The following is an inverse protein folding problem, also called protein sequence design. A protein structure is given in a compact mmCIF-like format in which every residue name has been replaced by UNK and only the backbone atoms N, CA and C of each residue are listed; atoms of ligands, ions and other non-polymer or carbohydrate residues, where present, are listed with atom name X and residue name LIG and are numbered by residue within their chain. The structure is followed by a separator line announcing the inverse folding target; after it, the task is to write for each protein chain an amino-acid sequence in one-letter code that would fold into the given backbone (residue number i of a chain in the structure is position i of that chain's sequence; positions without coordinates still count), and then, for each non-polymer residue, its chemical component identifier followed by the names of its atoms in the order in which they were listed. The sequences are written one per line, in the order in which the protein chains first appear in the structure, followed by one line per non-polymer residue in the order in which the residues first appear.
data_IF_406365688302
#
_entry.id   IF_406365688302
#
_cell.length_a   1.000
_cell.length_b   1.000
_cell.length_c   1.000
_cell.angle_alpha   90.00
_cell.angle_beta   90.00
_cell.angle_gamma   90.00
#
_symmetry.space_group_name_H-M   'P 1'
#
loop_
_entity.id
_entity.type
_entity.pdbx_description
1 polymer ?
#
# COMPACT_ATOMS: atom_id res chain seq x y z
N UNK A 1 -13.05 -19.91 -6.86
CA UNK A 1 -11.71 -20.04 -8.11
C UNK A 1 -11.69 -18.53 -8.34
N UNK A 2 -10.76 -17.44 -7.34
CA UNK A 2 -10.25 -16.17 -7.29
C UNK A 2 -10.37 -15.96 -8.65
N UNK A 3 -10.62 -14.80 -9.31
CA UNK A 3 -10.61 -14.52 -10.96
C UNK A 3 -9.01 -14.34 -11.03
N UNK A 4 -8.41 -14.47 -11.81
CA UNK A 4 -6.94 -13.83 -12.04
C UNK A 4 -6.87 -12.70 -13.09
N UNK A 5 -5.99 -11.56 -12.08
CA UNK A 5 -5.91 -10.59 -12.72
C UNK A 5 -4.63 -10.28 -13.03
N UNK A 6 -4.53 -10.22 -14.16
CA UNK A 6 -4.36 -10.12 -15.80
C UNK A 6 -3.67 -9.05 -16.02
N UNK A 7 -3.68 -7.67 -15.27
CA UNK A 7 -3.48 -6.40 -14.78
C UNK A 7 -2.79 -6.16 -13.25
N UNK A 8 -2.77 -7.06 -12.31
CA UNK A 8 -2.26 -7.01 -11.33
C UNK A 8 -0.75 -7.84 -11.70
N UNK A 9 -0.82 -9.00 -12.24
CA UNK A 9 0.32 -9.63 -12.49
C UNK A 9 1.01 -8.51 -13.59
N UNK A 10 0.51 -7.87 -14.66
CA UNK A 10 1.97 -7.45 -15.71
C UNK A 10 2.72 -6.09 -14.97
N UNK A 11 1.41 -5.46 -13.64
CA UNK A 11 2.15 -4.51 -12.94
C UNK A 11 3.49 -4.75 -12.18
N UNK A 12 3.25 -6.23 -11.72
CA UNK A 12 4.13 -6.99 -10.99
C UNK A 12 5.45 -6.68 -11.56
N UNK A 13 5.07 -7.35 -13.05
CA UNK A 13 6.33 -7.74 -13.76
C UNK A 13 6.92 -6.26 -14.21
N UNK A 14 6.30 -5.09 -14.47
CA UNK A 14 6.91 -4.11 -14.88
C UNK A 14 7.32 -3.06 -13.98
N UNK A 15 7.14 -3.43 -12.46
CA UNK A 15 7.50 -2.98 -11.68
C UNK A 15 8.72 -3.02 -10.57
N UNK A 16 9.19 -4.60 -11.39
CA UNK A 16 10.60 -5.16 -11.01
C UNK A 16 11.85 -4.52 -11.21
N UNK A 17 11.88 -3.74 -12.63
CA UNK A 17 12.28 -3.09 -13.54
C UNK A 17 11.93 -1.96 -13.71
N UNK A 18 11.70 -0.90 -13.66
CA UNK A 18 11.35 0.48 -14.01
C UNK A 18 12.14 0.93 -15.45
N UNK A 19 13.42 0.89 -14.96
CA UNK A 19 14.09 1.59 -15.98
C UNK A 19 14.62 0.97 -17.32
N UNK A 20 14.20 -0.26 -17.63
CA UNK A 20 14.22 -1.20 -19.05
C UNK A 20 12.89 -1.11 -19.70
N UNK A 21 12.89 -1.55 -20.99
CA UNK A 21 11.39 -1.66 -21.63
C UNK A 21 11.32 -3.17 -21.87
N UNK A 22 10.02 -3.76 -21.37
CA UNK A 22 9.77 -5.37 -21.29
C UNK A 22 9.12 -5.43 -22.43
N UNK A 23 9.57 -6.43 -23.41
CA UNK A 23 9.17 -6.86 -24.93
C UNK A 23 7.57 -7.64 -24.29
N UNK A 24 6.77 -7.04 -25.13
CA UNK A 24 5.72 -7.44 -25.05
C UNK A 24 5.30 -9.15 -25.32
N UNK A 25 6.91 -10.04 -26.13
CA UNK A 25 6.98 -11.28 -26.32
C UNK A 25 7.10 -11.95 -25.12
N UNK A 26 8.39 -11.19 -24.33
CA UNK A 26 8.84 -11.61 -23.20
C UNK A 26 7.83 -11.89 -21.98
N UNK A 27 6.83 -10.52 -21.89
CA UNK A 27 6.23 -10.22 -20.78
C UNK A 27 4.61 -11.56 -21.50
N UNK A 28 4.43 -11.49 -22.51
CA UNK A 28 3.28 -12.92 -22.61
C UNK A 28 3.97 -14.26 -22.48
N UNK A 29 4.91 -14.12 -23.14
CA UNK A 29 5.63 -16.15 -22.27
C UNK A 29 5.33 -15.84 -20.45
N UNK A 30 6.02 -14.74 -20.26
CA UNK A 30 6.27 -14.88 -18.27
C UNK A 30 4.80 -15.50 -17.66
N UNK A 31 4.23 -14.42 -18.52
CA UNK A 31 2.49 -14.25 -18.08
C UNK A 31 1.59 -15.27 -18.49
N UNK A 32 1.96 -15.91 -19.38
CA UNK A 32 1.45 -16.94 -20.06
C UNK A 32 0.05 -17.20 -20.62
N UNK A 33 0.15 -15.74 -21.49
CA UNK A 33 -1.45 -15.15 -22.11
C UNK A 33 -0.57 -14.76 -23.57
N UNK A 34 -1.47 -14.39 -24.45
CA UNK A 34 -1.38 -13.73 -25.66
C UNK A 34 -0.82 -12.04 -25.72
N UNK A 35 0.00 -11.91 -26.54
CA UNK A 35 0.40 -10.46 -27.07
C UNK A 35 -0.55 -9.52 -26.57
N UNK A 36 -1.71 -9.93 -27.21
CA UNK A 36 -3.28 -9.15 -27.83
C UNK A 36 -3.73 -8.70 -25.80
N UNK A 37 -3.22 -9.93 -24.97
CA UNK A 37 -4.12 -9.84 -23.51
C UNK A 37 -2.76 -8.77 -22.98
N UNK A 38 -1.92 -9.05 -22.90
CA UNK A 38 -0.83 -8.34 -22.70
C UNK A 38 -1.11 -6.48 -22.90
N UNK A 39 -1.17 -6.21 -23.97
CA UNK A 39 -1.51 -4.83 -24.29
C UNK A 39 -3.27 -4.59 -23.70
N UNK A 40 -3.99 -5.78 -23.99
CA UNK A 40 -5.71 -5.06 -22.93
C UNK A 40 -4.96 -4.88 -21.62
N UNK A 41 -4.56 -5.48 -20.62
CA UNK A 41 -4.23 -5.34 -19.59
C UNK A 41 -3.26 -4.11 -19.50
N UNK A 42 -2.25 -3.75 -20.17
CA UNK A 42 -1.68 -2.14 -20.43
C UNK A 42 -2.41 -1.37 -20.28
N UNK A 43 -3.97 -1.60 -21.20
CA UNK A 43 -4.49 -0.25 -21.33
C UNK A 43 -5.47 0.09 -20.24
N UNK A 44 -5.67 -1.38 -19.64
CA UNK A 44 -6.45 -0.97 -18.09
C UNK A 44 -5.49 -0.15 -17.08
N UNK A 45 -4.13 -0.38 -17.09
CA UNK A 45 -3.72 -0.20 -16.40
C UNK A 45 -3.44 1.51 -16.26
N UNK A 46 -3.05 1.74 -17.78
CA UNK A 46 -3.37 3.32 -17.75
C UNK A 46 -4.67 4.28 -17.50
N UNK A 47 -5.93 3.41 -17.70
CA UNK A 47 -6.83 3.65 -17.62
C UNK A 47 -7.11 3.62 -15.65
N UNK A 48 -6.50 3.26 -14.60
CA UNK A 48 -6.36 3.03 -13.72
C UNK A 48 -5.18 4.50 -13.53
N UNK A 49 -4.79 4.88 -14.12
CA UNK A 49 -3.62 5.78 -13.75
C UNK A 49 -2.17 5.74 -13.91
N UNK A 50 -1.90 4.26 -14.26
CA UNK A 50 -0.45 4.21 -14.19
C UNK A 50 0.06 4.22 -15.28
N UNK A 51 1.15 5.72 -15.36
CA UNK A 51 1.83 5.77 -16.55
C UNK A 51 3.01 4.08 -17.50
N UNK A 52 2.26 4.01 -18.38
CA UNK A 52 2.92 3.14 -18.97
C UNK A 52 3.46 3.58 -20.69
N UNK A 53 4.39 3.85 -20.61
CA UNK A 53 4.72 3.80 -21.96
C UNK A 53 4.87 2.67 -22.59
N UNK A 54 4.79 2.81 -24.23
CA UNK A 54 4.88 1.55 -25.26
C UNK A 54 5.21 2.21 -26.23
N UNK A 55 6.54 1.38 -26.65
CA UNK A 55 7.51 1.61 -28.23
C UNK A 55 7.45 0.55 -28.69
N UNK A 56 7.44 1.00 -30.03
CA UNK A 56 7.26 -0.08 -30.79
C UNK A 56 8.87 -0.99 -31.33
N UNK A 57 8.73 -2.01 -30.97
CA UNK A 57 9.73 -3.00 -31.17
C UNK A 57 10.88 -2.85 -29.82
N UNK A 58 10.84 -1.88 -28.62
CA UNK A 58 10.99 -2.13 -27.25
C UNK A 58 9.89 -2.74 -26.62
N UNK A 59 8.77 -2.39 -26.33
CA UNK A 59 8.19 -3.01 -25.85
C UNK A 59 7.17 -2.22 -24.54
N UNK A 60 6.67 -2.55 -23.09
CA UNK A 60 6.20 -1.81 -22.51
C UNK A 60 7.36 -1.15 -21.26
N UNK A 61 7.30 -0.15 -20.72
CA UNK A 61 7.79 0.43 -19.19
C UNK A 61 7.13 1.11 -18.36
N UNK A 62 6.92 1.00 -17.00
CA UNK A 62 6.22 1.72 -16.42
C UNK A 62 6.71 3.02 -15.46
N UNK A 63 6.32 4.11 -16.12
CA UNK A 63 7.40 5.17 -15.72
C UNK A 63 6.75 6.14 -14.59
N UNK A 64 5.60 5.59 -14.21
CA UNK A 64 4.91 6.46 -13.34
C UNK A 64 4.00 5.53 -12.42
N UNK A 65 3.50 5.76 -10.98
CA UNK A 65 2.44 5.22 -10.58
C UNK A 65 1.50 6.39 -10.56
N UNK A 66 0.05 5.90 -10.41
CA UNK A 66 -0.85 6.77 -10.24
C UNK A 66 -0.63 7.41 -8.90
N UNK A 67 -0.98 8.85 -8.89
CA UNK A 67 -1.11 9.32 -7.24
C UNK A 67 -2.18 8.64 -6.74
N UNK A 68 -2.15 8.40 -5.55
CA UNK A 68 -2.90 7.78 -4.36
C UNK A 68 -2.42 6.21 -4.33
N UNK A 69 -2.45 5.56 -3.00
CA UNK A 69 -2.54 4.56 -2.66
C UNK A 69 -3.57 3.53 -3.18
N UNK A 70 -3.60 2.78 -3.81
CA UNK A 70 -4.70 1.12 -4.70
C UNK A 70 -4.17 0.47 -3.71
N UNK A 71 -5.53 -0.42 -3.72
CA UNK A 71 -4.74 -2.52 -3.18
C UNK A 71 -4.05 -2.43 -3.96
N UNK A 72 -3.77 -2.54 -5.52
CA UNK A 72 -3.14 -3.34 -6.82
C UNK A 72 -2.32 -2.57 -6.42
N UNK A 73 -1.58 -1.60 -5.83
CA UNK A 73 -0.12 -0.77 -6.18
C UNK A 73 0.72 -1.51 -4.96
N UNK A 74 -0.23 -1.49 -3.57
CA UNK A 74 0.28 -2.23 -2.48
C UNK A 74 0.56 -3.55 -2.40
N UNK A 75 -0.10 -4.46 -3.09
CA UNK A 75 -0.41 -5.60 -3.15
C UNK A 75 1.36 -6.26 -4.11
N UNK A 76 2.29 -5.36 -4.78
CA UNK A 76 3.24 -5.74 -5.04
C UNK A 76 4.16 -5.40 -4.63
N UNK A 77 4.24 -4.89 -3.19
CA UNK A 77 5.05 -4.62 -2.32
C UNK A 77 4.87 -5.53 -1.07
N UNK A 78 3.97 -6.41 -1.28
CA UNK A 78 3.38 -6.77 0.17
C UNK A 78 4.30 -8.91 -0.51
N UNK A 79 4.83 -8.97 0.85
CA UNK A 79 5.00 -10.60 0.91
C UNK A 79 4.48 -11.23 0.43
N UNK A 80 4.64 -12.23 -0.65
CA UNK A 80 3.57 -13.76 -0.75
C UNK A 80 3.47 -14.41 0.21
N UNK A 81 2.16 -14.92 0.04
CA UNK A 81 1.64 -15.63 1.64
C UNK A 81 1.16 -15.14 2.83
N UNK A 82 1.09 -13.87 3.01
CA UNK A 82 1.19 -13.54 4.32
C UNK A 82 -0.29 -13.13 4.87
N UNK A 83 -1.21 -13.63 3.74
CA UNK A 83 -2.52 -13.66 4.00
C UNK A 83 -3.28 -12.17 4.54
N UNK A 84 -2.61 -10.89 4.73
CA UNK A 84 -3.01 -9.77 5.22
C UNK A 84 -3.53 -9.52 3.48
N UNK A 85 -5.50 -8.83 4.08
CA UNK A 85 -5.81 -8.38 3.81
C UNK A 85 -5.83 -6.70 3.72
N UNK A 86 -5.31 -6.46 2.38
CA UNK A 86 -4.90 -4.39 2.31
C UNK A 86 -6.86 -4.09 1.53
N UNK A 87 -7.23 -3.27 2.74
CA UNK A 87 -8.48 -2.39 2.71
C UNK A 87 -8.02 -1.22 2.03
N UNK A 88 -8.50 -0.52 0.76
CA UNK A 88 -8.47 0.65 0.24
C UNK A 88 -9.22 1.60 0.16
N UNK A 89 -9.73 3.06 0.89
CA UNK A 89 -10.23 3.75 0.28
C UNK A 89 -9.68 5.35 -0.23
N UNK A 90 -10.52 5.88 -1.44
CA UNK A 90 -10.38 6.99 -1.20
C UNK A 90 -10.91 7.86 -0.42
N UNK A 91 -11.65 7.88 0.19
CA UNK A 91 -11.87 8.84 1.39
C UNK A 91 -12.77 7.86 2.50
N UNK A 92 -12.62 8.00 3.82
CA UNK A 92 -13.56 7.49 4.88
C UNK A 92 -13.47 8.49 5.78
N UNK A 93 -14.06 8.15 7.24
CA UNK A 93 -14.42 8.79 8.00
C UNK A 93 -13.07 8.91 9.00
N UNK A 94 -12.34 7.50 9.17
CA UNK A 94 -11.26 6.92 9.58
C UNK A 94 -10.83 5.65 9.28
N UNK A 95 -9.77 5.57 9.50
CA UNK A 95 -8.94 3.93 9.21
C UNK A 95 -9.13 3.55 10.18
N UNK A 96 -8.93 3.90 11.28
CA UNK A 96 -9.11 3.44 12.79
C UNK A 96 -10.61 2.93 13.03
N UNK A 97 -11.15 3.90 12.59
CA UNK A 97 -12.92 3.46 13.05
C UNK A 97 -13.46 2.24 12.33
N UNK A 98 -13.04 2.15 10.68
CA UNK A 98 -12.83 0.99 10.27
C UNK A 98 -12.57 -0.18 10.27
N UNK A 99 -10.91 -0.22 10.84
CA UNK A 99 -10.06 -1.01 11.61
C UNK A 99 -10.93 -1.84 12.45
N UNK A 100 -11.65 -0.76 13.42
CA UNK A 100 -12.29 -1.40 14.32
C UNK A 100 -13.68 -2.06 14.22
N UNK A 101 -14.39 -1.71 13.25
CA UNK A 101 -15.77 -1.95 12.83
C UNK A 101 -14.86 -3.55 11.95
N UNK A 102 -13.94 -3.60 11.21
CA UNK A 102 -13.19 -5.30 10.66
C UNK A 102 -13.08 -5.77 11.66
N UNK A 103 -12.59 -5.95 13.02
CA UNK A 103 -12.19 -6.15 13.56
C UNK A 103 -13.63 -7.31 14.41
N UNK A 104 -14.47 -6.04 14.69
CA UNK A 104 -15.96 -6.98 15.21
C UNK A 104 -16.58 -7.60 14.28
N UNK A 105 -16.16 -7.72 13.09
CA UNK A 105 -16.64 -8.30 12.08
C UNK A 105 -15.62 -9.71 11.43
N UNK A 106 -14.81 -9.79 12.59
CA UNK A 106 -14.20 -11.05 12.42
C UNK A 106 -12.92 -11.33 11.16
N UNK A 107 -12.35 -9.92 11.02
CA UNK A 107 -11.24 -9.74 10.22
C UNK A 107 -9.79 -10.14 10.76
N UNK A 108 -9.02 -11.04 9.81
CA UNK A 108 -7.64 -11.50 10.73
C UNK A 108 -6.36 -10.49 10.92
N UNK A 109 -6.04 -10.84 11.96
CA UNK A 109 -4.54 -10.43 12.26
C UNK A 109 -3.96 -9.73 11.15
N UNK A 110 -3.43 -8.86 10.83
CA UNK A 110 -2.67 -8.52 9.55
C UNK A 110 -3.72 -7.54 8.67
N UNK A 111 -5.16 -7.78 9.01
CA UNK A 111 -5.48 -6.44 8.09
C UNK A 111 -5.36 -5.39 8.09
N UNK A 112 -5.13 -4.66 6.86
CA UNK A 112 -4.64 -3.09 6.85
C UNK A 112 -5.57 -2.08 6.37
N UNK A 113 -6.07 -1.26 6.93
CA UNK A 113 -7.14 0.13 6.30
C UNK A 113 -6.25 1.06 6.07
N UNK A 114 -6.12 1.45 4.87
CA UNK A 114 -5.90 2.70 4.07
C UNK A 114 -6.56 3.56 3.95
N UNK A 115 -6.41 4.80 3.69
CA UNK A 115 -6.90 5.47 2.80
C UNK A 115 -6.18 6.69 2.29
N UNK A 116 -6.85 7.36 1.23
CA UNK A 116 -6.19 8.62 0.73
C UNK A 116 -6.31 10.09 1.69
N UNK A 117 -7.64 10.01 1.92
CA UNK A 117 -8.32 11.19 2.94
C UNK A 117 -9.01 10.33 4.27
N UNK A 118 -9.14 11.26 5.20
CA UNK A 118 -10.17 11.03 6.06
C UNK A 118 -10.73 12.48 6.41
N UNK A 119 -11.95 12.12 6.73
CA UNK A 119 -13.09 13.45 6.93
C UNK A 119 -12.95 13.26 8.33
N UNK A 120 -12.62 12.83 9.76
CA UNK A 120 -12.77 12.44 10.61
C UNK A 120 -11.75 11.62 11.45
N UNK A 121 -10.28 11.85 10.97
CA UNK A 121 -9.18 11.94 11.33
C UNK A 121 -8.75 11.63 13.39
N UNK A 122 -8.86 10.47 13.70
CA UNK A 122 -8.60 10.88 15.37
C UNK A 122 -7.38 10.74 15.82
N UNK A 123 -7.12 11.96 16.40
CA UNK A 123 -5.71 12.19 17.16
C UNK A 123 -5.80 12.18 18.73
N UNK A 124 -4.42 11.81 19.33
CA UNK A 124 -4.96 11.75 21.17
C UNK A 124 -5.74 12.78 21.44
N UNK A 125 -6.20 11.88 22.64
CA UNK A 125 -7.40 12.70 23.91
C UNK A 125 -8.26 13.40 22.75
N UNK A 126 -9.02 12.24 21.34
CA UNK A 126 -9.97 12.87 21.20
C UNK A 126 -10.11 14.48 20.30
N UNK A 127 -8.67 14.86 19.82
CA UNK A 127 -8.88 15.79 19.20
C UNK A 127 -8.80 15.03 17.94
N UNK A 128 -9.28 16.09 16.56
CA UNK A 128 -9.23 15.86 15.38
C UNK A 128 -8.23 15.71 14.98
N UNK A 129 -7.46 15.61 13.75
CA UNK A 129 -6.62 15.12 12.91
C UNK A 129 -6.73 15.32 11.46
N UNK A 130 -6.25 16.29 11.03
CA UNK A 130 -6.63 16.70 9.59
C UNK A 130 -5.53 15.81 8.46
N UNK A 131 -6.29 14.92 7.61
CA UNK A 131 -6.05 14.31 7.00
C UNK A 131 -6.60 14.45 5.31
N UNK A 132 -6.28 15.54 4.55
CA UNK A 132 -5.98 15.96 3.47
C UNK A 132 -5.65 14.76 2.08
N UNK A 133 -6.11 14.73 1.32
CA UNK A 133 -5.49 13.55 0.13
C UNK A 133 -4.44 14.07 -0.42
N UNK A 134 -3.44 12.59 -0.49
CA UNK A 134 -1.90 13.50 -1.41
C UNK A 134 -0.87 13.54 -0.12
N UNK A 135 -1.61 14.06 0.85
CA UNK A 135 -0.35 14.67 1.92
C UNK A 135 0.21 13.89 3.13
N UNK A 136 -0.41 12.41 3.16
CA UNK A 136 0.12 11.65 3.96
C UNK A 136 -0.28 10.28 3.72
N UNK A 137 0.23 9.52 4.22
CA UNK A 137 -0.15 7.83 4.57
C UNK A 137 -1.48 7.44 5.72
N UNK A 138 -2.40 7.82 5.90
CA UNK A 138 -3.65 7.40 6.70
C UNK A 138 -3.49 5.81 7.12
N UNK A 139 -2.74 4.74 7.78
CA UNK A 139 -2.98 3.84 8.19
C UNK A 139 -3.36 3.12 9.01
N UNK A 140 -4.23 2.09 9.06
CA UNK A 140 -4.67 1.31 10.20
C UNK A 140 -4.24 -0.34 10.16
N UNK A 141 -3.78 -1.23 10.84
CA UNK A 141 -3.06 -2.57 11.13
C UNK A 141 -3.93 -3.03 11.88
N UNK A 142 -4.38 -3.90 12.04
CA UNK A 142 -5.09 -4.92 12.74
C UNK A 142 -4.45 -5.82 13.69
N UNK A 143 -4.42 -5.91 14.86
CA UNK A 143 -3.42 -6.75 15.25
C UNK A 143 -4.20 -7.71 16.75
N UNK A 144 -4.13 -8.88 16.57
CA UNK A 144 -4.74 -9.88 17.70
C UNK A 144 -3.81 -10.53 18.51
N UNK A 145 -3.05 -9.85 19.45
CA UNK A 145 -1.90 -10.44 20.03
C UNK A 145 -2.25 -11.19 21.20
N UNK A 146 -2.07 -12.59 20.76
CA UNK A 146 -1.75 -13.43 22.06
C UNK A 146 -0.75 -13.12 23.24
N UNK A 147 -0.80 -12.27 23.68
CA UNK A 147 0.26 -12.20 25.31
C UNK A 147 0.00 -11.09 26.06
N UNK A 148 0.17 -10.90 27.10
CA UNK A 148 -0.64 -10.62 28.55
C UNK A 148 -0.56 -8.84 28.00
N UNK A 149 -1.65 -8.24 28.28
CA UNK A 149 -2.25 -6.83 28.10
C UNK A 149 -0.77 -5.97 28.66
N UNK A 150 -0.16 -6.51 29.67
CA UNK A 150 0.64 -5.16 30.28
C UNK A 150 2.29 -5.25 29.28
N UNK A 151 2.12 -6.10 28.32
CA UNK A 151 2.80 -5.54 26.83
C UNK A 151 2.81 -4.82 26.08
N UNK A 152 0.99 -4.37 25.79
CA UNK A 152 0.80 -3.86 24.77
C UNK A 152 1.82 -2.32 24.59
N UNK A 153 2.12 -2.05 25.59
CA UNK A 153 2.94 -0.87 25.58
C UNK A 153 4.07 -0.48 24.86
N UNK A 154 4.41 -1.97 24.61
CA UNK A 154 5.66 -2.29 23.50
C UNK A 154 5.51 -2.50 22.30
N UNK A 155 3.98 -3.20 21.96
CA UNK A 155 3.57 -2.80 20.59
C UNK A 155 3.78 -1.61 19.74
N UNK A 156 3.33 -0.32 20.52
CA UNK A 156 3.27 1.22 20.17
C UNK A 156 4.76 1.35 19.67
N UNK A 157 5.83 0.67 20.64
CA UNK A 157 7.39 1.55 20.24
C UNK A 157 7.88 0.01 19.22
N UNK A 158 7.76 -1.03 19.31
CA UNK A 158 7.99 -1.57 17.82
C UNK A 158 7.28 -0.78 16.65
N UNK A 159 6.40 -0.93 16.81
CA UNK A 159 5.38 -0.14 15.78
C UNK A 159 6.23 1.27 15.10
N UNK A 160 6.66 1.47 15.90
CA UNK A 160 7.59 3.30 15.68
C UNK A 160 8.96 3.09 15.04
N UNK A 161 9.37 1.98 15.45
CA UNK A 161 10.72 1.88 15.13
C UNK A 161 10.79 0.91 13.85
N UNK A 162 9.67 0.09 13.57
CA UNK A 162 9.43 -0.40 12.24
C UNK A 162 9.08 0.33 11.34
N UNK A 163 8.23 1.93 11.79
CA UNK A 163 8.22 2.87 10.80
C UNK A 163 9.65 3.58 10.76
N UNK A 164 10.11 3.69 11.39
CA UNK A 164 11.40 4.42 11.39
C UNK A 164 12.31 3.49 10.46
N UNK A 165 12.60 2.23 10.66
CA UNK A 165 13.59 1.64 9.95
C UNK A 165 13.56 1.57 8.43
N UNK A 166 11.96 1.90 7.91
CA UNK A 166 11.61 1.76 7.13
C UNK A 166 12.16 3.17 5.99
N UNK A 167 11.13 4.62 7.01
CA UNK A 167 11.55 6.05 6.67
C UNK A 167 12.80 5.62 6.07
N UNK A 168 14.17 5.67 7.01
CA UNK A 168 15.58 5.46 6.82
C UNK A 168 15.87 5.33 5.53
N UNK A 169 14.94 3.72 4.89
CA UNK A 169 15.86 3.39 3.83
C UNK A 169 15.42 4.15 2.51
N UNK A 170 14.19 4.92 2.68
CA UNK A 170 14.44 5.78 1.66
C UNK A 170 14.98 7.46 1.56
N UNK A 171 15.36 7.48 2.51
CA UNK A 171 16.21 9.07 2.71
C UNK A 171 16.23 9.54 4.09
N UNK A 172 17.02 10.56 4.61
CA UNK A 172 17.44 11.01 5.95
C UNK A 172 16.36 11.53 6.59
N UNK A 173 15.61 11.00 7.50
CA UNK A 173 14.47 11.34 8.71
C UNK A 173 15.18 11.99 9.68
N UNK A 174 14.69 13.05 9.40
CA UNK A 174 14.86 13.92 11.02
C UNK A 174 14.87 13.43 11.81
N UNK A 175 15.26 12.54 12.62
CA UNK A 175 14.73 11.98 14.44
C UNK A 175 13.90 12.88 15.49
N UNK A 176 14.50 14.48 15.01
CA UNK A 176 14.14 15.52 15.91
C UNK A 176 12.84 15.45 15.90
N UNK A 177 11.82 15.04 15.09
CA UNK A 177 10.58 15.33 15.50
C UNK A 177 9.77 14.27 16.00
N UNK A 178 10.08 12.68 16.37
CA UNK A 178 9.80 11.86 17.21
C UNK A 178 10.31 12.34 18.34
N UNK A 179 11.42 12.74 19.13
CA UNK A 179 11.97 13.09 20.54
C UNK A 179 10.85 14.27 21.07
N UNK A 180 10.52 15.20 20.39
CA UNK A 180 10.05 16.34 20.54
C UNK A 180 8.37 16.06 21.24
N UNK A 181 7.64 14.76 21.06
CA UNK A 181 6.57 14.63 22.05
C UNK A 181 7.00 13.69 23.38
N UNK A 182 8.50 13.03 23.32
CA UNK A 182 8.29 13.02 24.70
C UNK A 182 9.12 13.67 25.98
N UNK A 183 9.66 14.72 25.71
CA UNK A 183 10.34 15.82 26.32
C UNK A 183 9.14 16.65 26.98
N UNK A 184 7.63 17.26 26.99
CA UNK A 184 6.53 17.49 27.48
C UNK A 184 5.56 16.73 28.52
N UNK A 185 6.59 16.23 29.45
CA UNK A 185 5.78 15.24 31.10
C UNK A 185 6.16 16.74 32.19
#
# INVERSE_FOLDING_TARGET
MAKRDLAAELLRELGRDRTQYHSGEELSVRLGVSRTAVWKAACRLREQGYAIESVTRLGYRLTALPDGMTKELLEQYLPQGRGETVICYEETDSTNTRGMQLALEGAPTGTVVLADRQTHGNGRLGRSFASPAGQGVYLSYLLRPDFDPAALSLLTSCAGLAVCQVLEQHGPVSYTHLRAHETKA
#
